data_IF_236425897015
#
_entry.id   IF_236425897015
#
_cell.length_a   1.000
_cell.length_b   1.000
_cell.length_c   1.000
_cell.angle_alpha   90.00
_cell.angle_beta   90.00
_cell.angle_gamma   90.00
#
_symmetry.space_group_name_H-M   'P 1'
#
loop_
_entity.id
_entity.type
_entity.pdbx_description
1 polymer ?
#
# COMPACT_ATOMS: atom_id res chain seq x y z
N UNK A 1 -38.11 -5.66 -34.42
CA UNK A 1 -36.87 -6.66 -34.64
C UNK A 1 -35.64 -7.19 -33.96
N UNK A 2 -35.93 -8.48 -33.34
CA UNK A 2 -35.42 -8.97 -32.79
C UNK A 2 -33.73 -9.49 -33.33
N UNK A 3 -32.16 -9.23 -33.41
CA UNK A 3 -31.21 -9.24 -34.30
C UNK A 3 -31.45 -11.25 -33.92
N UNK A 4 -30.86 -11.47 -35.31
CA UNK A 4 -30.79 -12.97 -35.50
C UNK A 4 -29.66 -14.06 -34.21
N UNK A 5 -28.92 -13.52 -33.91
CA UNK A 5 -28.29 -14.23 -32.56
C UNK A 5 -28.68 -14.12 -31.56
N UNK A 6 -29.85 -13.77 -30.89
CA UNK A 6 -29.94 -13.83 -29.76
C UNK A 6 -31.68 -15.91 -30.38
N UNK A 7 -31.89 -15.64 -31.63
CA UNK A 7 -32.68 -16.82 -31.89
C UNK A 7 -31.61 -18.18 -32.07
N UNK A 8 -30.32 -17.84 -32.28
CA UNK A 8 -29.90 -19.07 -32.59
C UNK A 8 -29.26 -19.63 -31.18
N UNK A 9 -29.29 -18.80 -29.97
CA UNK A 9 -29.27 -19.28 -28.60
C UNK A 9 -30.26 -20.38 -27.93
N UNK A 10 -31.34 -19.41 -28.26
CA UNK A 10 -32.32 -20.39 -27.77
C UNK A 10 -33.08 -21.71 -28.34
N UNK A 11 -32.93 -21.53 -29.67
CA UNK A 11 -32.74 -22.76 -30.37
C UNK A 11 -31.39 -24.11 -30.06
N UNK A 12 -30.33 -23.49 -29.97
CA UNK A 12 -29.47 -24.27 -28.89
C UNK A 12 -29.39 -24.89 -28.13
N UNK A 13 -30.46 -24.26 -26.87
CA UNK A 13 -30.81 -24.48 -25.81
C UNK A 13 -31.81 -25.68 -25.66
N UNK A 14 -32.78 -25.95 -26.48
CA UNK A 14 -33.62 -27.15 -26.66
C UNK A 14 -33.07 -27.98 -27.58
N UNK A 15 -31.70 -28.25 -28.01
CA UNK A 15 -31.32 -29.91 -28.63
C UNK A 15 -30.11 -30.28 -28.15
N UNK A 16 -29.69 -29.53 -26.62
CA UNK A 16 -28.76 -30.52 -25.61
C UNK A 16 -29.11 -31.10 -24.87
N UNK A 17 -28.62 -32.61 -24.96
CA UNK A 17 -28.59 -33.42 -23.73
C UNK A 17 -28.81 -32.82 -22.36
N UNK A 18 -29.70 -33.43 -21.60
CA UNK A 18 -30.09 -32.86 -20.12
C UNK A 18 -28.10 -32.96 -18.96
N UNK A 19 -27.48 -33.73 -19.86
CA UNK A 19 -26.25 -33.85 -19.06
C UNK A 19 -25.25 -33.02 -19.03
N UNK A 20 -25.34 -32.16 -20.63
CA UNK A 20 -24.84 -30.55 -20.61
C UNK A 20 -24.89 -29.27 -19.96
N UNK A 21 -26.84 -29.59 -19.73
CA UNK A 21 -27.12 -28.23 -19.23
C UNK A 21 -26.41 -27.37 -18.21
N UNK A 22 -25.82 -27.84 -17.16
CA UNK A 22 -25.34 -27.46 -16.06
C UNK A 22 -23.54 -26.74 -16.53
N UNK A 23 -23.18 -26.72 -17.28
CA UNK A 23 -22.04 -26.83 -17.94
C UNK A 23 -22.17 -25.40 -19.04
N UNK A 24 -23.22 -24.80 -19.46
CA UNK A 24 -23.53 -24.27 -20.41
C UNK A 24 -22.77 -22.86 -20.14
N UNK A 25 -23.07 -22.32 -18.25
CA UNK A 25 -22.60 -21.11 -17.90
C UNK A 25 -21.14 -21.14 -17.99
N UNK A 26 -20.33 -22.55 -17.82
CA UNK A 26 -18.81 -23.00 -17.87
C UNK A 26 -18.45 -22.73 -18.99
N UNK A 27 -18.91 -23.12 -20.11
CA UNK A 27 -18.77 -22.69 -21.73
C UNK A 27 -19.12 -21.11 -22.62
N UNK A 28 -20.23 -20.77 -21.60
CA UNK A 28 -20.50 -19.30 -22.13
C UNK A 28 -19.23 -18.48 -21.36
N UNK A 29 -18.62 -18.71 -20.19
CA UNK A 29 -17.80 -18.05 -19.81
C UNK A 29 -16.08 -18.03 -20.52
N UNK A 30 -16.22 -19.61 -20.92
CA UNK A 30 -14.77 -19.82 -21.69
C UNK A 30 -14.60 -19.11 -23.29
N UNK A 31 -16.44 -19.15 -23.72
CA UNK A 31 -16.56 -18.42 -25.04
C UNK A 31 -16.22 -16.86 -25.09
N UNK A 32 -17.02 -16.54 -23.70
CA UNK A 32 -16.83 -14.78 -23.12
C UNK A 32 -15.38 -14.33 -22.78
N UNK A 33 -14.48 -15.62 -22.81
CA UNK A 33 -13.38 -14.99 -22.15
C UNK A 33 -12.31 -15.08 -23.77
N UNK A 34 -12.67 -16.27 -24.65
CA UNK A 34 -11.87 -16.13 -25.57
C UNK A 34 -12.26 -15.21 -26.71
N UNK A 35 -13.82 -14.35 -26.83
CA UNK A 35 -13.90 -13.44 -27.54
C UNK A 35 -13.15 -12.13 -27.03
N UNK A 36 -13.14 -11.89 -25.47
CA UNK A 36 -12.44 -10.61 -25.07
C UNK A 36 -11.04 -10.91 -25.23
N UNK A 37 -10.64 -11.94 -25.26
CA UNK A 37 -9.25 -12.20 -25.90
C UNK A 37 -8.80 -11.87 -27.17
N UNK A 38 -9.44 -13.00 -27.90
CA UNK A 38 -9.45 -12.31 -29.56
C UNK A 38 -9.57 -10.90 -29.84
N UNK A 39 -10.82 -10.46 -29.48
CA UNK A 39 -10.67 -8.60 -29.15
C UNK A 39 -9.80 -7.67 -28.85
N UNK A 40 -8.96 -8.28 -27.75
CA UNK A 40 -7.35 -7.51 -27.11
C UNK A 40 -6.37 -7.83 -28.27
N UNK A 41 -6.14 -9.23 -29.30
CA UNK A 41 -5.04 -9.16 -30.00
C UNK A 41 -5.83 -8.45 -31.14
N UNK A 42 -6.70 -7.96 -31.37
CA UNK A 42 -7.23 -7.26 -32.80
C UNK A 42 -7.17 -5.86 -32.54
N UNK A 43 -7.28 -5.38 -31.21
CA UNK A 43 -7.38 -4.12 -31.11
C UNK A 43 -6.01 -3.44 -31.16
N UNK A 44 -5.11 -4.16 -31.93
CA UNK A 44 -3.57 -3.34 -32.02
C UNK A 44 -3.54 -2.72 -33.87
N UNK A 45 -5.03 -3.45 -34.25
CA UNK A 45 -4.65 -3.12 -35.43
C UNK A 45 -6.31 -3.22 -36.56
N UNK A 46 -7.10 -3.14 -35.95
CA UNK A 46 -8.28 -3.00 -36.70
C UNK A 46 -10.01 -1.65 -36.05
N UNK A 47 -10.50 -1.42 -37.04
CA UNK A 47 -11.91 -0.89 -36.29
C UNK A 47 -12.85 -1.31 -35.39
N UNK A 48 -13.27 -1.08 -34.27
CA UNK A 48 -14.24 -1.26 -33.61
C UNK A 48 -15.58 -1.32 -33.93
N UNK A 49 -15.99 -2.96 -34.24
CA UNK A 49 -17.40 -3.44 -34.46
C UNK A 49 -18.07 -2.86 -32.69
N UNK A 50 -19.31 -2.57 -33.30
CA UNK A 50 -20.53 -2.01 -31.78
C UNK A 50 -20.84 -2.90 -31.32
N UNK A 51 -20.69 -4.26 -31.47
CA UNK A 51 -21.07 -5.01 -30.75
C UNK A 51 -20.61 -5.45 -29.52
N UNK A 52 -19.87 -5.27 -29.49
CA UNK A 52 -18.42 -5.75 -28.08
C UNK A 52 -18.31 -4.18 -26.99
N UNK A 53 -18.41 -3.47 -27.91
CA UNK A 53 -18.77 -1.88 -26.54
C UNK A 53 -20.14 -2.12 -25.88
N UNK A 54 -21.13 -2.46 -26.94
CA UNK A 54 -22.51 -2.81 -25.80
C UNK A 54 -23.04 -3.91 -25.31
N UNK A 55 -22.15 -5.07 -25.22
CA UNK A 55 -21.64 -6.01 -24.16
C UNK A 55 -21.13 -5.92 -23.07
N UNK A 56 -20.04 -4.67 -23.61
CA UNK A 56 -18.94 -4.22 -22.20
C UNK A 56 -19.85 -3.24 -20.72
N UNK A 57 -20.57 -2.26 -21.63
CA UNK A 57 -21.54 -1.37 -21.38
C UNK A 57 -22.52 -2.16 -20.66
N UNK A 58 -23.59 -3.10 -20.68
CA UNK A 58 -24.76 -3.59 -20.39
C UNK A 58 -23.88 -4.41 -18.97
N UNK A 59 -22.91 -5.65 -19.21
CA UNK A 59 -21.99 -5.63 -18.04
C UNK A 59 -21.53 -4.84 -16.87
N UNK A 60 -20.73 -3.60 -17.28
CA UNK A 60 -20.56 -2.73 -16.61
C UNK A 60 -21.57 -2.02 -16.05
N UNK A 61 -22.60 -1.78 -16.38
CA UNK A 61 -23.83 -0.87 -15.87
C UNK A 61 -24.97 -1.92 -14.76
N UNK A 62 -24.54 -3.10 -14.62
CA UNK A 62 -25.22 -4.09 -13.74
C UNK A 62 -24.51 -4.29 -12.68
N UNK A 63 -22.97 -4.15 -12.63
CA UNK A 63 -22.02 -4.24 -12.19
C UNK A 63 -22.05 -2.86 -11.35
N UNK A 64 -22.19 -2.12 -11.79
CA UNK A 64 -21.82 -0.29 -10.86
C UNK A 64 -23.65 -0.17 -10.29
N UNK A 65 -24.64 -1.15 -10.33
CA UNK A 65 -25.77 -0.78 -9.85
C UNK A 65 -25.77 -1.90 -8.13
N UNK A 66 -24.77 -2.51 -8.09
CA UNK A 66 -24.56 -3.27 -6.76
C UNK A 66 -23.93 -2.35 -5.46
N UNK A 67 -24.80 -2.02 -4.26
CA UNK A 67 -24.53 -1.34 -3.54
C UNK A 67 -22.98 -1.96 -2.07
N UNK A 68 -22.42 -0.73 -2.72
CA UNK A 68 -21.08 -0.81 -1.96
C UNK A 68 -21.16 -0.80 -0.31
N UNK A 69 -21.21 -1.43 0.15
CA UNK A 69 -20.79 -1.35 1.57
C UNK A 69 -19.28 -1.27 2.13
N UNK A 70 -19.61 -0.09 2.50
CA UNK A 70 -18.46 0.96 3.14
C UNK A 70 -17.60 0.09 4.18
N UNK A 71 -15.95 0.28 3.95
CA UNK A 71 -15.92 -1.00 5.35
C UNK A 71 -15.49 0.28 6.55
N UNK A 72 -16.19 -0.46 7.43
CA UNK A 72 -16.20 0.63 8.81
C UNK A 72 -15.11 1.27 9.20
N UNK A 73 -14.77 2.61 8.94
CA UNK A 73 -13.45 3.09 9.65
C UNK A 73 -13.11 3.01 11.13
N UNK A 74 -12.21 2.48 11.84
CA UNK A 74 -12.60 2.76 13.40
C UNK A 74 -12.41 4.23 13.51
N UNK A 75 -13.21 4.35 14.48
CA UNK A 75 -13.30 5.97 14.86
C UNK A 75 -12.75 6.22 16.52
N UNK A 76 -13.01 4.83 17.27
CA UNK A 76 -12.63 4.63 18.63
C UNK A 76 -11.62 3.51 19.16
N UNK A 77 -11.13 3.49 19.95
CA UNK A 77 -9.88 2.64 20.84
C UNK A 77 -10.45 1.30 20.88
N UNK A 78 -11.58 1.41 21.16
CA UNK A 78 -12.34 -0.62 21.09
C UNK A 78 -11.72 -1.06 19.33
N UNK A 79 -12.46 0.16 18.44
CA UNK A 79 -12.16 -0.61 16.96
C UNK A 79 -10.79 -0.45 16.56
N UNK A 80 -9.68 0.22 17.13
CA UNK A 80 -8.55 -0.13 16.70
C UNK A 80 -7.67 -0.99 16.91
N UNK A 81 -8.38 -1.47 18.43
CA UNK A 81 -7.75 -2.36 19.24
C UNK A 81 -8.03 -3.98 18.12
N UNK A 82 -9.19 -4.27 18.15
CA UNK A 82 -9.93 -5.14 17.17
C UNK A 82 -9.30 -4.90 15.54
N UNK A 83 -9.22 -4.43 15.15
CA UNK A 83 -8.24 -4.21 13.80
C UNK A 83 -6.53 -4.38 14.04
N UNK A 84 -5.65 -4.09 15.03
CA UNK A 84 -4.88 -4.48 15.85
C UNK A 84 -4.65 -6.21 16.05
N UNK A 85 -5.77 -6.34 16.79
CA UNK A 85 -5.95 -8.42 16.47
C UNK A 85 -6.20 -8.70 15.26
N UNK A 86 -6.94 -8.70 14.63
CA UNK A 86 -6.98 -8.93 12.93
C UNK A 86 -5.90 -9.09 12.45
N UNK A 87 -5.14 -8.29 12.48
CA UNK A 87 -3.57 -8.18 11.82
C UNK A 87 -2.62 -9.24 12.27
N UNK A 88 -2.66 -9.48 13.95
CA UNK A 88 -2.31 -10.51 14.38
C UNK A 88 -2.31 -12.04 14.22
N UNK A 89 -4.22 -11.80 13.86
CA UNK A 89 -4.50 -13.24 13.34
C UNK A 89 -3.86 -13.41 11.71
N UNK A 90 -3.76 -12.50 11.02
CA UNK A 90 -3.12 -12.33 9.45
C UNK A 90 -1.65 -12.81 9.36
N UNK A 91 -1.06 -12.47 10.56
CA UNK A 91 0.63 -12.86 10.98
C UNK A 91 0.46 -14.21 11.35
N UNK A 92 -0.24 -14.69 12.16
CA UNK A 92 -0.16 -16.09 12.75
C UNK A 92 -0.70 -17.07 11.24
N UNK A 93 -1.35 -16.72 10.27
CA UNK A 93 -1.76 -17.30 9.29
C UNK A 93 -0.18 -17.44 8.22
N UNK A 94 -0.14 -16.68 7.71
CA UNK A 94 1.14 -16.23 6.75
C UNK A 94 2.45 -16.80 7.47
N UNK A 95 2.54 -16.95 8.42
CA UNK A 95 3.70 -17.51 9.23
C UNK A 95 3.77 -19.41 9.44
N UNK A 96 2.45 -19.59 9.53
CA UNK A 96 2.15 -21.21 9.79
C UNK A 96 2.46 -21.47 8.31
N UNK A 97 2.12 -20.80 6.99
CA UNK A 97 2.33 -21.45 6.16
C UNK A 97 3.51 -21.36 5.48
N UNK A 98 4.94 -20.53 5.68
CA UNK A 98 5.98 -20.75 5.25
C UNK A 98 6.63 -22.36 5.14
N UNK A 99 6.62 -22.12 3.58
CA UNK A 99 8.12 -23.15 3.28
C UNK A 99 8.96 -22.96 3.48
N UNK A 100 9.97 -23.12 4.42
CA UNK A 100 11.62 -23.17 4.59
C UNK A 100 11.96 -22.07 5.02
N UNK A 101 11.96 -21.56 6.48
CA UNK A 101 12.72 -20.25 6.81
C UNK A 101 14.16 -20.36 6.58
N UNK A 102 14.37 -19.00 5.92
CA UNK A 102 15.97 -19.00 5.72
C UNK A 102 16.72 -18.99 7.00
N UNK A 103 18.32 -19.16 7.62
CA UNK A 103 18.74 -19.27 8.53
C UNK A 103 18.94 -17.83 9.21
N UNK A 104 18.74 -16.80 8.43
CA UNK A 104 18.73 -15.32 9.08
C UNK A 104 17.36 -15.29 9.06
N UNK A 105 16.35 -15.73 8.83
CA UNK A 105 14.89 -15.28 9.81
C UNK A 105 14.88 -15.03 11.22
N UNK A 106 14.45 -14.16 12.08
CA UNK A 106 14.37 -14.12 13.43
C UNK A 106 13.02 -15.29 13.02
N UNK A 107 13.07 -16.11 14.32
CA UNK A 107 12.48 -17.21 14.61
C UNK A 107 10.84 -16.85 14.95
N UNK A 108 9.86 -17.77 13.97
CA UNK A 108 8.60 -17.21 13.82
C UNK A 108 7.94 -16.80 15.48
N UNK A 109 8.39 -17.73 16.24
CA UNK A 109 8.02 -17.37 17.84
C UNK A 109 8.72 -16.37 18.17
N UNK A 110 9.68 -15.57 18.25
CA UNK A 110 10.42 -14.64 18.84
C UNK A 110 9.33 -13.43 17.82
N UNK A 111 9.16 -13.16 16.78
CA UNK A 111 8.16 -12.33 16.30
C UNK A 111 6.68 -11.85 16.64
N UNK A 112 6.44 -13.29 17.01
CA UNK A 112 4.69 -12.84 17.54
C UNK A 112 4.70 -12.77 18.79
N UNK A 113 6.14 -13.00 19.91
CA UNK A 113 6.52 -12.91 21.34
C UNK A 113 6.25 -11.28 21.24
N UNK A 114 7.05 -10.39 20.43
CA UNK A 114 7.60 -8.96 20.09
C UNK A 114 6.34 -8.33 19.65
N UNK A 115 5.75 -8.77 18.79
CA UNK A 115 4.15 -8.15 18.88
C UNK A 115 2.84 -8.40 20.20
N UNK A 116 2.71 -9.34 20.56
CA UNK A 116 2.16 -9.32 21.85
C UNK A 116 2.55 -8.37 22.48
N UNK A 117 4.20 -8.34 22.77
CA UNK A 117 4.58 -7.10 24.38
C UNK A 117 4.29 -6.07 23.84
N UNK A 118 4.39 -5.43 22.43
CA UNK A 118 4.42 -4.08 22.10
C UNK A 118 2.68 -3.78 21.70
N UNK A 119 1.48 -4.72 22.33
CA UNK A 119 0.23 -4.68 22.16
C UNK A 119 -0.14 -5.06 23.62
N UNK A 120 0.56 -5.43 24.38
CA UNK A 120 0.14 -5.48 25.59
C UNK A 120 1.13 -4.15 26.27
N UNK A 121 2.35 -3.41 26.11
CA UNK A 121 2.85 -2.55 26.29
C UNK A 121 1.90 -1.03 25.78
N UNK A 122 1.04 -1.39 24.80
CA UNK A 122 0.11 -0.35 24.46
C UNK A 122 -0.92 0.26 25.40
N UNK A 123 -1.35 -1.41 25.97
CA UNK A 123 -2.86 -1.36 26.41
C UNK A 123 -2.37 -0.58 27.66
N UNK A 124 -1.26 -0.84 28.56
CA UNK A 124 -0.95 -0.10 29.49
C UNK A 124 -0.83 1.36 29.54
N UNK A 125 -0.40 1.86 28.31
CA UNK A 125 0.44 2.98 27.83
C UNK A 125 -0.97 3.65 27.59
N UNK A 126 -2.48 3.51 26.98
CA UNK A 126 -3.51 3.55 26.85
C UNK A 126 -4.24 3.68 28.03
N UNK A 127 -4.37 3.14 29.05
CA UNK A 127 -4.77 3.14 30.78
C UNK A 127 -4.15 4.09 31.10
N UNK A 128 -2.63 5.10 30.96
CA UNK A 128 -2.34 6.20 31.91
C UNK A 128 -3.15 7.23 31.92
N UNK A 129 -3.18 7.43 33.65
CA UNK A 129 -3.86 8.85 33.66
C UNK A 129 -2.92 10.02 33.57
N UNK A 130 -3.59 11.19 33.41
CA UNK A 130 -2.92 12.37 33.33
C UNK A 130 -2.48 12.80 32.11
N UNK A 131 -2.05 13.56 31.79
CA UNK A 131 -1.53 14.52 30.95
C UNK A 131 0.06 14.28 30.66
N UNK A 132 0.42 13.86 29.68
CA UNK A 132 2.42 14.20 29.19
C UNK A 132 2.50 15.15 28.18
N UNK A 133 3.55 15.91 28.76
CA UNK A 133 3.90 16.85 27.82
C UNK A 133 5.50 17.06 27.18
N UNK A 134 5.50 17.37 26.46
CA UNK A 134 7.62 17.94 26.06
C UNK A 134 7.41 19.42 26.10
N UNK A 135 8.58 19.87 26.72
CA UNK A 135 9.16 21.07 26.14
C UNK A 135 10.43 20.57 24.89
N UNK A 136 10.10 21.45 24.14
CA UNK A 136 11.16 20.96 23.17
C UNK A 136 11.44 22.18 22.27
N UNK A 137 12.48 22.23 21.41
CA UNK A 137 13.02 23.45 20.87
C UNK A 137 14.78 23.37 20.28
N UNK A 138 15.13 23.44 19.00
CA UNK A 138 16.29 23.70 18.90
C UNK A 138 17.12 24.83 19.93
N UNK A 139 16.11 25.49 20.56
CA UNK A 139 17.28 26.36 22.00
C UNK A 139 16.23 26.27 23.00
N UNK A 140 15.91 25.38 23.72
CA UNK A 140 14.99 25.13 24.83
C UNK A 140 15.51 26.13 26.08
N UNK A 141 14.67 27.05 26.76
CA UNK A 141 14.76 27.16 27.91
C UNK A 141 15.71 26.18 28.76
N UNK A 142 16.66 27.12 30.13
CA UNK A 142 16.96 25.97 30.95
C UNK A 142 16.37 25.36 31.85
N UNK A 143 16.25 23.78 32.46
CA UNK A 143 15.69 23.15 33.04
C UNK A 143 15.55 23.62 34.70
N UNK A 144 16.03 24.58 34.93
CA UNK A 144 15.89 24.79 36.11
C UNK A 144 14.65 25.61 36.49
N UNK A 145 14.02 25.96 35.02
CA UNK A 145 12.09 26.55 34.86
C UNK A 145 11.49 25.38 34.93
N UNK A 146 12.04 24.21 34.63
CA UNK A 146 10.93 23.13 35.06
C UNK A 146 9.87 23.53 35.85
N UNK A 147 10.20 23.39 36.89
CA UNK A 147 9.13 23.10 38.36
C UNK A 147 8.00 24.62 38.10
N UNK A 148 8.69 25.85 37.89
CA UNK A 148 7.51 27.00 37.60
C UNK A 148 6.87 26.40 36.55
N UNK A 149 7.06 25.46 35.54
CA UNK A 149 6.38 25.75 34.62
C UNK A 149 5.33 24.30 34.62
N UNK A 150 5.86 23.60 35.27
CA UNK A 150 4.85 22.41 35.17
C UNK A 150 3.86 23.06 36.43
N UNK A 151 4.39 23.91 37.66
CA UNK A 151 3.02 25.13 38.46
C UNK A 151 2.26 25.64 37.77
N UNK A 152 2.95 26.21 36.73
CA UNK A 152 2.07 27.20 35.81
C UNK A 152 1.02 26.32 34.89
N UNK A 153 1.21 25.44 34.77
CA UNK A 153 0.05 24.31 33.55
C UNK A 153 -0.85 23.45 35.09
N UNK A 154 -0.87 23.54 36.13
CA UNK A 154 -1.42 22.80 37.16
C UNK A 154 -3.02 22.73 37.18
N UNK A 155 -3.39 21.67 36.67
CA UNK A 155 -4.89 21.53 36.86
C UNK A 155 -5.50 20.58 37.35
N UNK A 156 -6.49 20.17 37.49
CA UNK A 156 -7.40 18.99 37.91
C UNK A 156 -6.87 17.59 37.46
N UNK A 157 -6.27 17.66 36.41
CA UNK A 157 -5.39 16.25 35.94
C UNK A 157 -3.52 16.27 36.17
N UNK A 158 -3.15 15.55 36.70
CA UNK A 158 -1.69 15.15 37.00
C UNK A 158 -1.20 15.81 35.77
N UNK A 159 -0.22 16.26 35.52
CA UNK A 159 1.03 16.57 34.24
C UNK A 159 1.66 16.15 34.71
N UNK A 160 2.61 15.61 33.50
CA UNK A 160 4.04 14.87 33.58
C UNK A 160 4.86 16.24 32.07
N UNK A 161 5.75 16.33 32.79
CA UNK A 161 6.55 17.86 31.65
C UNK A 161 7.75 16.71 31.41
N UNK A 162 8.06 16.39 30.25
CA UNK A 162 9.53 15.86 29.55
C UNK A 162 9.82 17.14 29.45
N UNK A 163 11.54 17.28 29.69
CA UNK A 163 12.37 18.69 29.35
C UNK A 163 13.12 17.58 28.47
N UNK A 164 13.41 18.19 27.02
CA UNK A 164 13.94 17.66 26.11
C UNK A 164 15.11 18.32 25.79
N UNK A 165 16.39 17.42 25.65
CA UNK A 165 17.33 17.84 25.01
C UNK A 165 17.36 18.90 23.56
N UNK A 166 18.07 20.26 23.21
CA UNK A 166 17.71 21.16 22.25
C UNK A 166 17.97 20.01 20.88
N UNK A 167 16.82 20.31 19.97
CA UNK A 167 16.88 19.36 19.02
C UNK A 167 18.01 20.02 18.26
N UNK A 168 18.35 19.18 16.83
CA UNK A 168 19.60 19.20 16.28
C UNK A 168 18.90 20.59 15.57
N UNK A 169 20.01 21.04 14.80
CA UNK A 169 19.76 22.79 13.90
C UNK A 169 20.21 21.84 12.31
N UNK A 170 20.68 21.02 12.45
CA UNK A 170 20.47 20.05 10.95
C UNK A 170 20.29 18.66 11.72
N UNK A 171 19.42 17.85 9.70
CA UNK A 171 19.05 16.68 10.24
C UNK A 171 19.36 16.13 9.04
N UNK A 172 19.49 14.90 8.36
CA UNK A 172 19.39 13.98 6.92
C UNK A 172 18.05 13.58 6.96
N UNK A 173 17.40 13.36 8.07
CA UNK A 173 15.77 13.22 7.76
C UNK A 173 15.06 14.03 9.49
N UNK A 174 14.27 14.55 9.41
CA UNK A 174 13.57 15.60 10.48
C UNK A 174 12.57 14.07 10.63
N UNK A 175 12.58 13.70 12.50
CA UNK A 175 11.53 13.12 12.65
C UNK A 175 11.74 12.85 14.28
N UNK A 176 10.38 12.85 14.64
CA UNK A 176 10.43 12.67 15.86
C UNK A 176 10.98 11.90 17.28
N UNK A 177 11.77 12.07 18.20
CA UNK A 177 11.72 10.74 18.77
C UNK A 177 10.04 10.22 19.39
N UNK A 178 10.37 8.83 19.06
CA UNK A 178 9.15 8.19 19.46
C UNK A 178 8.55 8.25 21.18
N UNK A 179 9.79 9.17 22.29
CA UNK A 179 8.65 9.68 23.07
C UNK A 179 7.91 10.61 22.88
N UNK A 180 8.34 11.59 22.10
CA UNK A 180 7.65 13.39 22.14
C UNK A 180 6.54 12.63 21.59
N UNK A 181 6.13 11.64 20.37
CA UNK A 181 5.08 10.52 19.70
C UNK A 181 3.94 10.67 20.85
N UNK A 182 4.51 10.18 21.54
CA UNK A 182 3.56 9.40 22.48
C UNK A 182 3.04 10.71 23.64
N UNK A 183 3.94 11.43 23.51
CA UNK A 183 2.97 12.79 24.32
C UNK A 183 1.24 13.55 24.19
N UNK A 184 0.81 13.84 25.17
CA UNK A 184 -0.78 14.32 24.68
C UNK A 184 -0.45 15.76 23.82
N UNK A 185 0.66 16.54 24.06
CA UNK A 185 0.45 17.40 23.16
C UNK A 185 2.20 17.72 23.77
N UNK A 186 2.78 18.81 22.98
CA UNK A 186 4.39 19.52 22.72
C UNK A 186 4.01 21.00 23.15
N UNK A 187 5.43 21.36 23.81
CA UNK A 187 5.50 22.85 23.78
C UNK A 187 6.90 23.10 23.03
N UNK A 188 6.46 23.94 21.88
CA UNK A 188 7.66 24.15 21.48
C UNK A 188 8.27 25.60 21.50
N UNK A 189 9.60 25.59 22.24
CA UNK A 189 10.26 26.72 23.03
C UNK A 189 10.74 27.78 21.38
N UNK A 190 10.35 28.92 20.67
CA UNK A 190 11.04 29.55 19.52
C UNK A 190 11.72 30.96 20.24
N UNK A 191 12.94 30.93 20.12
CA UNK A 191 13.21 32.31 19.85
C UNK A 191 12.90 32.78 18.19
N UNK A 192 13.00 34.11 18.42
CA UNK A 192 12.72 34.79 17.25
C UNK A 192 14.03 35.93 16.89
N UNK A 193 14.53 35.74 15.34
CA UNK A 193 13.74 35.25 14.92
C UNK A 193 13.89 34.05 14.06
N UNK A 194 12.70 33.26 14.26
CA UNK A 194 12.79 31.67 13.40
C UNK A 194 13.53 31.49 12.57
N UNK A 195 14.46 30.44 13.04
CA UNK A 195 15.39 29.70 12.52
C UNK A 195 14.79 28.43 11.32
N UNK A 196 15.93 28.50 10.42
CA UNK A 196 15.04 27.10 9.11
C UNK A 196 15.21 26.05 9.93
N UNK A 197 15.59 25.53 11.25
CA UNK A 197 15.47 24.30 11.45
C UNK A 197 14.39 24.30 12.29
N UNK A 198 14.01 25.36 13.47
CA UNK A 198 12.82 25.56 13.77
C UNK A 198 11.48 25.03 12.75
N UNK A 199 11.40 25.59 11.75
CA UNK A 199 10.57 25.66 10.41
C UNK A 199 11.00 23.84 10.35
N UNK A 200 11.34 23.66 10.02
CA UNK A 200 11.78 22.05 9.50
C UNK A 200 11.16 21.31 10.82
N UNK A 201 11.49 21.38 11.55
CA UNK A 201 10.67 20.73 13.22
C UNK A 201 9.26 21.13 13.28
N UNK A 202 8.87 22.33 13.14
CA UNK A 202 7.53 22.59 13.10
C UNK A 202 6.32 21.70 11.65
N UNK A 203 7.21 21.63 10.54
CA UNK A 203 6.93 21.01 9.50
C UNK A 203 6.97 19.98 9.34
N UNK A 204 7.30 19.03 10.60
CA UNK A 204 8.05 17.17 10.44
C UNK A 204 6.97 17.11 11.93
N UNK A 205 6.15 17.49 12.21
CA UNK A 205 5.44 17.58 13.48
C UNK A 205 4.20 16.19 13.09
N UNK A 206 4.45 14.96 14.06
CA UNK A 206 3.58 13.89 13.58
C UNK A 206 1.58 14.60 12.83
N UNK A 207 1.32 13.98 12.30
CA UNK A 207 0.20 14.33 12.06
C UNK A 207 -0.93 14.29 13.01
N UNK A 208 -1.96 15.37 13.89
CA UNK A 208 -2.91 15.49 15.25
C UNK A 208 -2.04 15.50 16.44
N UNK A 209 -0.78 15.34 16.17
CA UNK A 209 -0.11 15.96 17.26
C UNK A 209 -0.34 17.68 17.52
N UNK A 210 -1.18 17.47 18.69
CA UNK A 210 -0.95 19.49 18.96
C UNK A 210 0.22 19.50 20.03
N UNK A 211 0.74 21.09 19.42
CA UNK A 211 1.88 21.76 19.46
C UNK A 211 1.42 23.21 20.02
N UNK A 212 2.10 23.70 21.03
CA UNK A 212 1.67 25.29 21.50
C UNK A 212 3.00 25.91 21.46
N UNK A 213 3.15 27.23 21.11
CA UNK A 213 4.54 28.14 20.60
C UNK A 213 4.68 28.53 21.80
N UNK A 214 5.99 28.24 22.45
CA UNK A 214 6.28 29.16 23.60
C UNK A 214 7.19 30.11 22.70
N UNK A 215 6.97 31.52 22.50
CA UNK A 215 7.92 32.13 21.88
C UNK A 215 8.46 33.28 22.85
N UNK A 216 10.00 32.99 22.88
CA UNK A 216 10.53 33.96 23.51
C UNK A 216 10.51 35.46 22.79
N UNK A 217 9.78 36.58 23.22
CA UNK A 217 9.93 37.66 22.70
C UNK A 217 10.96 38.94 22.48
N UNK A 218 11.65 38.47 23.44
CA UNK A 218 12.96 39.23 23.71
C UNK A 218 12.80 40.50 24.04
N UNK A 219 11.52 40.96 24.28
CA UNK A 219 10.68 42.40 24.99
C UNK A 219 10.64 43.30 23.76
N UNK A 220 9.96 42.38 22.50
CA UNK A 220 9.41 42.78 21.46
C UNK A 220 7.98 42.45 21.56
N UNK A 221 6.78 43.70 21.20
CA UNK A 221 5.96 44.01 21.40
C UNK A 221 4.85 42.93 20.62
N UNK A 222 3.72 42.20 21.28
CA UNK A 222 3.07 40.77 20.77
C UNK A 222 2.41 40.94 19.19
N UNK A 223 1.47 42.28 19.54
CA UNK A 223 1.26 42.41 18.02
C UNK A 223 1.81 41.79 17.01
N UNK A 224 2.86 42.93 16.30
CA UNK A 224 3.54 42.84 15.09
C UNK A 224 4.62 41.36 14.90
N UNK A 225 4.54 41.04 16.38
CA UNK A 225 5.52 39.68 16.76
C UNK A 225 4.65 38.75 15.56
N UNK A 226 3.29 38.67 16.66
CA UNK A 226 2.36 37.48 16.08
C UNK A 226 1.74 37.66 15.15
N UNK A 227 2.04 38.72 14.01
CA UNK A 227 1.81 39.21 12.56
C UNK A 227 2.97 38.54 11.91
N UNK A 228 3.93 38.53 11.89
CA UNK A 228 4.99 38.06 11.72
C UNK A 228 5.00 36.82 11.64
N UNK A 229 5.27 36.10 13.10
CA UNK A 229 5.13 34.24 13.12
C UNK A 229 3.79 34.02 12.34
N UNK A 230 2.26 34.47 12.33
CA UNK A 230 1.82 33.80 11.45
C UNK A 230 1.38 34.01 10.16
N UNK A 231 2.68 34.60 9.15
CA UNK A 231 3.00 34.76 8.16
C UNK A 231 3.88 33.51 7.67
N UNK A 232 4.62 33.20 8.39
CA UNK A 232 5.96 32.22 8.58
C UNK A 232 4.94 30.86 8.95
N UNK A 233 4.10 30.57 9.54
CA UNK A 233 3.50 29.24 10.64
C UNK A 233 2.31 28.85 9.50
N UNK A 234 1.57 27.68 9.86
CA UNK A 234 0.38 27.24 8.85
C UNK A 234 -0.49 27.76 10.18
N UNK A 235 -2.19 28.42 9.57
CA UNK A 235 -3.21 28.77 10.77
C UNK A 235 -3.13 28.15 11.86
N UNK A 236 -2.92 26.46 11.70
CA UNK A 236 -3.72 25.97 13.08
C UNK A 236 -2.24 26.11 13.97
N UNK A 237 -1.10 26.40 13.66
CA UNK A 237 0.20 26.52 14.64
C UNK A 237 -0.06 28.05 15.29
N UNK A 238 -0.14 28.95 14.32
CA UNK A 238 -0.37 30.66 14.25
C UNK A 238 -1.58 30.74 15.62
N UNK A 239 -2.47 29.64 15.45
CA UNK A 239 -3.76 30.29 16.54
C UNK A 239 -3.16 29.84 18.09
N UNK A 240 -2.05 28.95 18.20
CA UNK A 240 -1.69 28.42 19.78
C UNK A 240 -0.40 29.01 20.28
N UNK A 241 0.15 30.64 19.66
CA UNK A 241 0.88 31.52 20.22
C UNK A 241 0.87 31.52 21.16
N UNK A 242 1.93 31.10 22.24
CA UNK A 242 2.06 32.06 23.58
C UNK A 242 3.10 32.82 23.89
N UNK A 243 3.19 33.91 24.25
CA UNK A 243 4.34 35.04 24.47
C UNK A 243 4.94 35.33 25.65
N UNK A 244 6.30 34.93 25.44
CA UNK A 244 6.71 34.71 27.14
C UNK A 244 8.54 36.09 26.74
N UNK A 245 8.80 36.49 28.07
CA UNK A 245 9.41 37.41 27.86
C UNK A 245 10.72 36.84 28.04
N UNK A 246 10.99 35.82 28.56
CA UNK A 246 12.05 35.14 29.34
C UNK A 246 12.01 35.38 30.59
N UNK A 247 11.29 36.20 31.29
CA UNK A 247 11.71 36.03 32.58
C UNK A 247 11.06 34.58 33.52
N UNK A 248 11.49 34.33 34.43
CA UNK A 248 10.27 33.45 35.34
C UNK A 248 9.00 33.37 35.65
N UNK A 249 9.53 34.95 36.32
CA UNK A 249 8.36 35.64 37.11
C UNK A 249 7.11 35.18 36.05
N UNK A 250 6.99 35.81 34.71
CA UNK A 250 5.87 35.92 33.70
C UNK A 250 5.93 34.71 33.38
N UNK A 251 6.31 33.78 33.56
CA UNK A 251 5.93 32.35 32.82
C UNK A 251 4.51 31.76 33.04
N UNK A 252 3.99 32.07 34.24
CA UNK A 252 2.73 31.67 34.97
C UNK A 252 1.54 32.30 33.97
N UNK A 253 1.58 33.57 33.98
CA UNK A 253 0.84 34.48 32.86
C UNK A 253 0.76 34.53 31.26
N UNK A 254 2.19 33.82 30.85
CA UNK A 254 2.74 33.68 29.37
C UNK A 254 1.75 32.34 29.56
N UNK A 255 1.05 31.37 30.02
CA UNK A 255 1.06 29.91 30.04
C UNK A 255 -0.46 29.86 30.78
N UNK A 256 -1.13 30.99 31.06
CA UNK A 256 -2.49 30.90 31.81
C UNK A 256 -3.77 30.49 30.45
N UNK A 257 -3.58 30.90 29.24
CA UNK A 257 -4.45 30.48 28.43
C UNK A 257 -4.15 29.25 27.86
N UNK A 258 -2.88 28.42 27.91
CA UNK A 258 -2.53 26.72 27.66
C UNK A 258 -3.08 26.63 29.06
N UNK A 259 -3.10 27.08 30.62
CA UNK A 259 -3.36 26.23 31.35
C UNK A 259 -5.13 26.34 31.11
N UNK A 260 -5.75 27.31 30.61
CA UNK A 260 -7.42 27.09 30.80
C UNK A 260 -7.62 26.31 29.66
N UNK A 261 -6.67 26.50 28.66
CA UNK A 261 -7.73 25.76 27.51
C UNK A 261 -7.50 24.13 28.18
N UNK A 262 -6.41 23.60 28.96
CA UNK A 262 -6.18 22.12 29.15
C UNK A 262 -7.50 21.73 30.32
N UNK A 263 -7.98 22.77 31.06
CA UNK A 263 -9.09 22.48 32.17
C UNK A 263 -10.09 21.60 30.96
N UNK A 264 -10.59 21.75 30.11
CA UNK A 264 -11.47 21.56 29.35
C UNK A 264 -10.97 20.58 28.14
N UNK A 265 -9.88 20.71 27.83
CA UNK A 265 -9.58 19.70 26.52
C UNK A 265 -8.66 18.28 26.99
N UNK A 266 -8.27 18.75 28.50
CA UNK A 266 -7.61 17.42 28.79
C UNK A 266 -8.43 15.76 28.54
N UNK A 267 -9.90 15.23 28.23
CA UNK A 267 -10.10 14.22 27.88
C UNK A 267 -9.69 14.16 26.45
N UNK A 268 -10.15 14.91 25.15
CA UNK A 268 -10.17 15.32 24.30
C UNK A 268 -8.52 14.92 24.00
N UNK A 269 -7.61 15.27 24.32
CA UNK A 269 -5.91 15.35 24.06
C UNK A 269 -5.58 13.85 24.10
N UNK A 270 -5.93 13.41 25.43
CA UNK A 270 -5.78 12.04 26.02
C UNK A 270 -6.10 11.14 24.73
N UNK A 271 -8.02 11.15 24.67
CA UNK A 271 -7.81 10.57 23.27
C UNK A 271 -7.52 10.43 21.56
N UNK A 272 -7.04 11.72 21.66
CA UNK A 272 -6.49 11.91 20.47
C UNK A 272 -4.90 11.60 20.75
N UNK A 273 -4.03 11.34 21.83
CA UNK A 273 -3.09 9.95 21.44
C UNK A 273 -3.22 9.00 21.75
N UNK A 274 -4.39 8.47 22.47
CA UNK A 274 -4.74 7.10 22.33
C UNK A 274 -4.62 6.83 20.72
N UNK A 275 -5.79 7.72 20.33
CA UNK A 275 -5.82 7.20 18.48
C UNK A 275 -4.35 7.31 17.96
N UNK A 276 -3.96 8.24 17.97
CA UNK A 276 -2.48 8.33 16.97
C UNK A 276 -1.44 7.02 17.61
N UNK A 277 -1.47 6.69 18.34
CA UNK A 277 -0.61 5.99 18.99
C UNK A 277 -1.07 4.45 18.45
N UNK A 278 -2.60 3.78 18.55
CA UNK A 278 -2.85 3.00 18.12
C UNK A 278 -2.60 3.03 16.27
N UNK A 279 -3.00 4.02 15.16
CA UNK A 279 -2.60 4.49 13.85
C UNK A 279 -1.32 3.97 13.84
N UNK A 280 -0.19 4.62 14.69
CA UNK A 280 1.07 3.97 14.63
C UNK A 280 1.47 2.86 14.49
N UNK A 281 1.14 1.83 15.93
CA UNK A 281 1.36 0.23 15.81
C UNK A 281 0.40 -0.18 14.76
N UNK A 282 -0.59 -0.10 14.25
CA UNK A 282 -1.52 -0.24 13.18
C UNK A 282 -0.37 -0.02 11.91
N UNK A 283 -0.36 1.18 11.45
CA UNK A 283 1.18 1.73 10.42
C UNK A 283 2.42 0.69 10.19
N UNK A 284 2.97 0.64 11.50
CA UNK A 284 3.82 -0.86 11.67
C UNK A 284 4.03 -1.97 11.17
N UNK A 285 2.70 -2.58 11.62
CA UNK A 285 2.32 -3.37 11.71
C UNK A 285 1.56 -3.78 10.45
N UNK A 286 1.00 -3.22 9.86
CA UNK A 286 0.75 -2.96 8.04
C UNK A 286 2.03 -2.99 7.19
N UNK A 287 3.05 -2.43 7.35
CA UNK A 287 3.91 -2.29 6.63
C UNK A 287 5.03 -4.20 7.15
N UNK A 288 5.24 -3.99 8.04
CA UNK A 288 5.65 -6.05 8.42
C UNK A 288 5.20 -6.82 7.57
N UNK A 289 3.21 -6.72 7.93
CA UNK A 289 2.63 -7.94 7.53
C UNK A 289 2.50 -7.56 5.49
N UNK A 290 2.79 -6.52 5.07
CA UNK A 290 3.36 -6.21 3.45
C UNK A 290 4.44 -7.19 3.04
N UNK A 291 5.40 -6.43 3.76
CA UNK A 291 6.96 -7.34 3.80
C UNK A 291 6.38 -8.70 3.60
N UNK A 292 5.77 -9.39 4.80
CA UNK A 292 5.58 -10.71 4.40
C UNK A 292 4.90 -11.58 3.97
N UNK A 293 3.86 -10.75 3.14
CA UNK A 293 3.36 -10.84 1.98
C UNK A 293 3.76 -11.16 0.65
N UNK A 294 4.79 -9.77 0.56
CA UNK A 294 6.05 -9.94 -0.70
C UNK A 294 6.79 -11.44 -0.49
N UNK A 295 7.41 -11.71 0.45
CA UNK A 295 8.05 -13.12 1.02
C UNK A 295 7.09 -14.13 0.19
N UNK A 296 6.10 -14.32 0.51
CA UNK A 296 4.95 -15.27 0.00
C UNK A 296 4.65 -14.96 -1.44
N UNK A 297 4.91 -14.06 -1.79
CA UNK A 297 4.09 -14.05 -3.16
C UNK A 297 5.59 -13.96 -3.65
N UNK A 298 6.68 -13.81 -3.98
CA UNK A 298 7.97 -14.45 -4.44
C UNK A 298 8.10 -15.50 -5.15
N UNK A 299 7.73 -16.78 -4.55
CA UNK A 299 7.45 -17.69 -5.06
C UNK A 299 6.86 -18.34 -5.81
N UNK A 300 5.52 -17.28 -5.41
CA UNK A 300 4.19 -17.45 -6.82
C UNK A 300 4.45 -17.20 -7.81
N UNK A 301 5.01 -15.78 -7.93
CA UNK A 301 5.40 -15.31 -8.90
C UNK A 301 6.24 -15.90 -9.80
N UNK A 302 7.36 -16.55 -9.31
CA UNK A 302 8.15 -17.52 -9.87
C UNK A 302 7.87 -18.35 -10.76
N UNK A 303 7.28 -19.25 -9.53
CA UNK A 303 6.29 -20.32 -10.27
C UNK A 303 5.47 -20.25 -11.29
N UNK A 304 4.36 -19.35 -11.43
CA UNK A 304 3.40 -19.09 -12.50
C UNK A 304 4.24 -18.47 -13.37
N UNK A 305 5.25 -17.27 -13.56
CA UNK A 305 6.03 -17.13 -14.68
C UNK A 305 6.52 -18.41 -15.46
N UNK A 306 6.97 -19.57 -15.01
CA UNK A 306 7.83 -20.37 -16.36
C UNK A 306 6.57 -21.28 -15.93
N UNK A 307 5.57 -21.21 -15.29
CA UNK A 307 4.70 -22.25 -16.16
C UNK A 307 3.97 -21.50 -17.06
N UNK A 308 3.72 -20.47 -17.27
CA UNK A 308 2.90 -19.62 -17.91
C UNK A 308 4.42 -19.82 -19.35
N UNK A 309 5.56 -19.64 -19.41
CA UNK A 309 6.86 -19.69 -20.43
C UNK A 309 6.58 -21.17 -20.79
N UNK A 310 6.51 -22.01 -19.93
CA UNK A 310 6.52 -23.91 -20.54
C UNK A 310 5.24 -23.75 -21.81
N UNK A 311 4.16 -23.32 -20.92
CA UNK A 311 2.58 -23.35 -21.98
C UNK A 311 3.53 -22.87 -23.02
N UNK A 312 3.74 -21.55 -23.12
CA UNK A 312 3.96 -21.01 -25.02
C UNK A 312 4.87 -21.99 -25.23
N UNK A 313 6.11 -22.88 -24.75
CA UNK A 313 6.69 -23.31 -25.94
C UNK A 313 5.97 -24.71 -25.73
N UNK A 314 5.32 -25.02 -25.20
CA UNK A 314 4.69 -26.47 -25.20
C UNK A 314 3.16 -26.34 -26.34
N UNK A 315 2.84 -25.54 -26.76
CA UNK A 315 1.52 -24.94 -27.35
C UNK A 315 1.76 -24.21 -28.59
N UNK A 316 2.10 -25.24 -29.59
CA UNK A 316 2.61 -24.52 -31.44
C UNK A 316 1.20 -23.46 -31.68
N UNK A 317 -0.18 -23.50 -31.07
CA UNK A 317 -0.86 -22.93 -31.62
C UNK A 317 -1.46 -22.03 -30.74
N UNK A 318 -1.38 -20.39 -31.42
CA UNK A 318 -1.53 -19.11 -30.73
C UNK A 318 -2.96 -19.04 -29.38
N UNK A 319 -3.77 -19.80 -30.20
CA UNK A 319 -5.07 -20.06 -28.92
C UNK A 319 -4.92 -20.77 -27.67
N UNK A 320 -3.71 -21.61 -27.62
CA UNK A 320 -3.51 -22.77 -26.64
C UNK A 320 -2.72 -21.70 -25.59
N UNK A 321 -2.05 -20.53 -25.98
CA UNK A 321 -0.97 -20.25 -25.61
C UNK A 321 -1.67 -19.07 -24.23
N UNK A 322 -2.83 -18.42 -25.38
CA UNK A 322 -3.79 -17.80 -24.67
C UNK A 322 -4.70 -18.74 -23.09
N UNK A 323 -4.83 -19.59 -23.75
CA UNK A 323 -5.90 -20.58 -22.74
C UNK A 323 -5.02 -20.72 -21.35
N UNK A 324 -3.25 -21.36 -21.94
CA UNK A 324 -2.47 -21.70 -20.48
C UNK A 324 -2.36 -20.07 -19.36
N UNK A 325 -1.81 -18.99 -20.58
CA UNK A 325 -1.65 -17.99 -19.80
C UNK A 325 -2.91 -18.01 -18.91
N UNK A 326 -4.24 -17.58 -18.94
CA UNK A 326 -5.37 -17.23 -18.59
C UNK A 326 -5.79 -18.36 -17.40
N UNK A 327 -5.32 -19.56 -17.70
CA UNK A 327 -5.46 -20.40 -16.62
C UNK A 327 -4.57 -20.68 -15.10
N UNK A 328 -3.36 -19.82 -15.93
CA UNK A 328 -2.24 -19.87 -14.95
C UNK A 328 -2.06 -18.79 -14.10
N UNK A 329 -2.34 -17.51 -14.84
CA UNK A 329 -3.20 -16.00 -13.93
C UNK A 329 -4.33 -16.65 -12.87
N UNK A 330 -5.23 -17.12 -13.65
CA UNK A 330 -5.94 -17.66 -12.74
C UNK A 330 -6.01 -18.08 -11.14
N UNK A 331 -4.64 -19.20 -11.13
CA UNK A 331 -4.36 -20.02 -9.84
C UNK A 331 -3.22 -19.24 -9.28
N UNK A 332 -2.73 -18.07 -9.95
CA UNK A 332 -2.06 -16.91 -9.37
C UNK A 332 -2.88 -16.34 -8.54
N UNK A 333 -4.34 -15.34 -9.02
CA UNK A 333 -5.32 -14.63 -8.84
C UNK A 333 -5.74 -15.32 -7.16
N UNK A 334 -6.09 -16.65 -7.38
CA UNK A 334 -6.89 -16.97 -5.80
C UNK A 334 -5.25 -17.12 -5.06
N UNK A 335 -4.27 -17.68 -5.32
CA UNK A 335 -3.54 -17.51 -4.09
C UNK A 335 -3.10 -16.20 -3.70
N UNK A 336 -3.09 -15.00 -4.88
CA UNK A 336 -3.04 -13.77 -4.27
C UNK A 336 -3.97 -12.99 -3.03
N UNK A 337 -5.03 -13.63 -3.62
CA UNK A 337 -6.13 -13.21 -2.91
C UNK A 337 -5.85 -13.95 -1.42
N UNK A 338 -5.78 -14.78 -1.33
CA UNK A 338 -5.23 -15.51 -0.10
C UNK A 338 -4.39 -14.79 1.25
N UNK A 339 -3.25 -14.51 0.12
CA UNK A 339 -1.99 -13.78 0.61
C UNK A 339 -2.39 -12.25 1.33
N UNK A 340 -3.21 -11.80 0.29
CA UNK A 340 -3.67 -10.58 0.92
C UNK A 340 -5.09 -10.80 1.95
N UNK A 341 -5.51 -11.89 2.06
CA UNK A 341 -6.93 -11.78 2.76
C UNK A 341 -8.15 -10.86 2.14
N UNK A 342 -7.79 -11.31 0.51
CA UNK A 342 -9.22 -10.29 -0.21
C UNK A 342 -9.95 -10.94 -0.23
N UNK A 343 -11.35 -10.45 0.30
CA UNK A 343 -12.84 -10.84 0.23
C UNK A 343 -13.30 -11.22 -1.46
N UNK A 344 -12.41 -10.73 -2.33
CA UNK A 344 -13.14 -10.64 -3.57
C UNK A 344 -13.07 -12.23 -3.88
N UNK A 345 -14.41 -11.74 -5.25
CA UNK A 345 -14.78 -13.68 -5.74
C UNK A 345 -13.59 -13.26 -7.19
N UNK A 346 -13.42 -14.90 -7.66
CA UNK A 346 -12.03 -14.81 -8.67
C UNK A 346 -12.93 -13.93 -10.26
N UNK A 347 -13.89 -13.60 -10.06
CA UNK A 347 -14.32 -12.57 -11.19
C UNK A 347 -14.05 -11.49 -11.16
N UNK A 348 -14.41 -10.65 -9.68
CA UNK A 348 -13.48 -9.56 -9.70
C UNK A 348 -12.39 -9.05 -9.65
N UNK A 349 -11.51 -10.85 -9.41
CA UNK A 349 -10.09 -10.32 -9.36
C UNK A 349 -9.56 -10.49 -11.00
N UNK A 350 -10.31 -11.82 -11.76
CA UNK A 350 -10.00 -11.72 -13.39
C UNK A 350 -10.41 -10.25 -14.08
N UNK A 351 -11.25 -9.80 -13.67
CA UNK A 351 -11.62 -8.25 -14.07
C UNK A 351 -10.27 -7.24 -14.17
N UNK A 352 -10.30 -7.31 -12.57
CA UNK A 352 -9.09 -6.73 -11.96
C UNK A 352 -7.72 -6.77 -13.17
N UNK A 353 -7.05 -7.85 -12.77
CA UNK A 353 -6.26 -8.11 -13.58
C UNK A 353 -5.96 -7.96 -15.19
N UNK A 354 -7.31 -7.84 -15.73
CA UNK A 354 -7.74 -7.79 -16.86
C UNK A 354 -7.20 -6.18 -17.38
N UNK A 355 -7.43 -5.42 -16.63
CA UNK A 355 -7.14 -3.85 -16.72
C UNK A 355 -5.76 -3.51 -16.51
N UNK A 356 -5.26 -4.64 -15.74
CA UNK A 356 -3.63 -4.41 -15.85
C UNK A 356 -3.18 -4.75 -16.46
N UNK A 357 -3.84 -5.71 -17.42
CA UNK A 357 -2.95 -6.59 -18.36
C UNK A 357 -3.31 -5.62 -19.72
N UNK A 358 -4.20 -5.02 -19.48
CA UNK A 358 -4.49 -4.06 -21.32
C UNK A 358 -3.74 -2.77 -20.54
N UNK A 359 -3.85 -1.98 -19.96
CA UNK A 359 -2.29 -0.59 -19.23
C UNK A 359 -1.38 -1.43 -19.71
N UNK A 360 -0.21 -2.71 -19.74
CA UNK A 360 0.87 -3.26 -19.82
C UNK A 360 0.88 -3.41 -21.19
N UNK A 361 -0.23 -3.70 -21.99
CA UNK A 361 0.04 -3.56 -23.60
C UNK A 361 0.01 -2.53 -23.81
N UNK A 362 -0.86 -1.19 -23.45
CA UNK A 362 -0.68 0.15 -24.12
C UNK A 362 0.40 1.13 -23.61
N UNK A 363 1.23 0.46 -22.56
CA UNK A 363 2.53 0.86 -21.84
C UNK A 363 4.10 -0.06 -22.95
N UNK A 364 3.47 -0.33 -23.96
CA UNK A 364 4.51 -1.29 -24.81
C UNK A 364 5.26 -2.35 -23.25
N UNK A 365 4.84 -2.77 -22.57
CA UNK A 365 5.63 -3.92 -21.91
C UNK A 365 6.35 -4.80 -22.89
N UNK A 366 4.92 -5.33 -23.64
CA UNK A 366 5.88 -6.89 -24.02
C UNK A 366 6.77 -6.05 -25.40
N UNK A 367 6.54 -5.06 -26.38
CA UNK A 367 7.39 -4.67 -26.99
C UNK A 367 8.98 -4.38 -26.67
N UNK A 368 8.70 -3.94 -25.43
CA UNK A 368 10.16 -3.72 -25.15
C UNK A 368 10.88 -4.61 -24.34
N UNK A 369 10.35 -5.64 -23.63
CA UNK A 369 11.09 -7.11 -23.50
C UNK A 369 11.53 -7.89 -24.59
N UNK A 370 10.64 -7.76 -25.39
CA UNK A 370 10.98 -8.50 -26.98
C UNK A 370 12.33 -7.50 -27.61
N UNK A 371 12.34 -6.30 -27.68
CA UNK A 371 13.05 -5.29 -28.40
C UNK A 371 14.71 -5.63 -26.96
N UNK A 372 14.13 -5.87 -25.99
CA UNK A 372 15.28 -6.32 -24.86
C UNK A 372 15.82 -7.55 -25.19
N UNK A 373 15.40 -8.48 -25.11
CA UNK A 373 15.73 -10.40 -25.55
C UNK A 373 16.75 -9.92 -27.10
N UNK A 374 15.91 -9.45 -28.23
CA UNK A 374 16.76 -9.60 -29.53
C UNK A 374 17.89 -8.55 -29.36
N UNK A 375 17.82 -7.60 -28.42
CA UNK A 375 19.13 -6.61 -28.30
C UNK A 375 20.18 -7.88 -27.57
N UNK A 376 19.94 -9.04 -27.25
CA UNK A 376 20.40 -10.01 -25.93
C UNK A 376 21.35 -10.71 -27.65
N UNK A 377 20.19 -11.41 -27.94
CA UNK A 377 20.90 -12.28 -29.61
C UNK A 377 22.29 -11.22 -30.52
N UNK A 378 21.61 -9.84 -30.31
CA UNK A 378 22.54 -9.41 -31.60
C UNK A 378 23.83 -8.95 -31.34
N UNK A 379 23.91 -8.46 -29.79
CA UNK A 379 24.91 -7.84 -28.94
C UNK A 379 25.88 -8.86 -28.50
N UNK A 380 25.27 -9.96 -27.88
CA UNK A 380 26.03 -10.59 -26.66
C UNK A 380 26.00 -12.37 -27.40
N UNK A 381 25.53 -12.17 -28.86
CA UNK A 381 25.35 -13.90 -29.51
C UNK A 381 24.77 -14.76 -28.96
N UNK A 382 23.60 -14.47 -28.07
CA UNK A 382 22.84 -15.57 -27.09
C UNK A 382 22.00 -16.32 -28.03
N UNK A 383 22.82 -17.36 -28.41
CA UNK A 383 22.48 -18.33 -29.55
C UNK A 383 20.92 -19.25 -28.58
N UNK A 384 21.24 -18.93 -27.53
CA UNK A 384 19.88 -20.01 -26.44
C UNK A 384 18.75 -19.68 -26.70
N UNK A 385 18.07 -17.74 -27.10
CA UNK A 385 17.27 -17.25 -27.25
C UNK A 385 16.73 -17.40 -28.81
N UNK A 386 16.82 -18.77 -29.30
CA UNK A 386 16.18 -18.79 -30.98
C UNK A 386 14.88 -19.67 -30.87
N UNK A 387 14.06 -19.33 -31.62
CA UNK A 387 12.37 -19.46 -31.75
C UNK A 387 11.58 -18.88 -30.92
N UNK A 388 10.82 -20.15 -30.45
CA UNK A 388 9.71 -20.18 -29.14
C UNK A 388 10.03 -19.50 -28.06
N UNK A 389 11.42 -19.57 -27.82
CA UNK A 389 11.71 -19.28 -26.36
C UNK A 389 11.85 -17.32 -26.32
N UNK A 390 11.59 -16.39 -27.12
CA UNK A 390 11.54 -15.14 -26.96
C UNK A 390 10.34 -15.34 -26.75
N UNK A 391 9.03 -15.81 -27.02
CA UNK A 391 8.11 -15.34 -26.72
C UNK A 391 7.88 -16.35 -25.37
N UNK A 392 8.13 -17.45 -25.31
CA UNK A 392 8.05 -17.44 -23.70
C UNK A 392 8.67 -17.02 -22.44
N UNK A 393 9.61 -16.23 -23.02
CA UNK A 393 10.13 -15.19 -22.07
C UNK A 393 9.32 -13.86 -22.26
N UNK A 394 8.97 -13.20 -22.98
CA UNK A 394 8.41 -11.92 -23.12
C UNK A 394 6.92 -12.36 -22.48
N UNK A 395 5.89 -13.40 -22.46
CA UNK A 395 5.34 -13.21 -21.72
C UNK A 395 5.01 -14.07 -20.36
N UNK A 396 6.42 -14.58 -19.67
CA UNK A 396 7.20 -14.92 -18.48
C UNK A 396 7.20 -13.74 -17.97
N UNK A 397 8.03 -12.82 -18.76
CA UNK A 397 7.98 -11.21 -18.20
C UNK A 397 7.17 -10.03 -18.24
N UNK A 398 5.89 -10.48 -19.21
CA UNK A 398 4.22 -9.64 -18.96
C UNK A 398 3.87 -10.34 -17.75
N UNK A 399 3.78 -11.93 -17.42
CA UNK A 399 3.43 -12.11 -16.06
C UNK A 399 3.84 -11.48 -14.75
N UNK A 400 5.62 -11.48 -14.62
CA UNK A 400 5.90 -10.54 -13.76
C UNK A 400 5.44 -9.55 -13.25
N UNK A 401 5.10 -8.49 -14.60
CA UNK A 401 4.67 -7.23 -14.20
C UNK A 401 3.51 -7.05 -13.96
N UNK A 402 2.17 -7.70 -14.46
CA UNK A 402 1.19 -8.61 -14.22
C UNK A 402 0.94 -8.43 -12.94
N UNK A 403 1.53 -9.31 -12.65
CA UNK A 403 1.70 -9.67 -11.13
C UNK A 403 2.10 -8.77 -10.03
N UNK A 404 3.21 -8.40 -10.38
CA UNK A 404 3.23 -7.26 -9.62
C UNK A 404 2.22 -6.15 -8.90
N UNK A 405 1.86 -5.42 -10.38
CA UNK A 405 1.16 -4.62 -10.69
C UNK A 405 -0.37 -5.17 -9.69
N UNK A 406 -0.62 -6.08 -9.47
CA UNK A 406 -1.83 -6.95 -8.99
C UNK A 406 -1.50 -6.84 -7.41
N UNK A 407 -0.22 -7.46 -6.76
CA UNK A 407 0.05 -7.36 -5.78
C UNK A 407 0.33 -5.78 -5.52
N UNK A 408 0.12 -4.96 -5.86
CA UNK A 408 0.03 -3.61 -5.62
C UNK A 408 -1.35 -2.94 -4.88
N UNK A 409 -1.81 -3.65 -6.21
CA UNK A 409 -3.41 -2.94 -5.81
C UNK A 409 -4.03 -3.49 -4.64
N UNK A 410 -4.16 -4.94 -4.45
CA UNK A 410 -4.03 -6.17 -3.44
C UNK A 410 -3.65 -4.81 -2.27
N UNK A 411 -2.58 -4.27 -2.12
CA UNK A 411 -1.68 -4.15 -1.21
C UNK A 411 -3.00 -2.58 -0.55
N UNK A 412 -3.33 -1.94 -1.89
CA UNK A 412 -3.86 -1.03 -1.85
C UNK A 412 -5.52 -1.09 -1.04
N UNK A 413 -6.00 -2.35 -1.87
CA UNK A 413 -7.44 -3.11 -1.40
C UNK A 413 -7.69 -3.65 -0.14
N UNK A 414 -6.48 -3.37 0.99
CA UNK A 414 -6.59 -4.09 1.94
C UNK A 414 -7.66 -3.68 2.43
N UNK A 415 -9.15 -4.67 3.21
CA UNK A 415 -10.31 -4.26 3.24
C UNK A 415 -11.78 -3.61 2.85
N UNK A 416 -11.41 -3.86 1.57
CA UNK A 416 -11.87 -3.23 0.61
C UNK A 416 -12.77 -4.49 0.54
N UNK A 417 -14.43 -4.40 0.74
CA UNK A 417 -14.87 -5.75 0.72
C UNK A 417 -15.20 -6.23 -1.10
N UNK A 418 -15.60 -4.98 -2.11
CA UNK A 418 -15.43 -5.18 -3.17
C UNK A 418 -14.51 -4.16 -3.72
N UNK A 419 -14.35 -4.26 -5.22
CA UNK A 419 -13.06 -3.58 -6.24
C UNK A 419 -14.12 -2.91 -6.49
N UNK A 420 -13.67 -1.50 -6.62
CA UNK A 420 -14.10 -0.50 -8.03
C UNK A 420 -13.40 -0.53 -9.07
N UNK A 421 -13.53 -0.80 -10.17
CA UNK A 421 -13.12 -1.62 -11.32
C UNK A 421 -13.13 0.36 -12.10
N UNK A 422 -13.88 1.33 -11.83
CA UNK A 422 -13.46 2.58 -12.63
C UNK A 422 -12.02 3.24 -11.86
N UNK A 423 -12.26 2.92 -10.81
CA UNK A 423 -10.98 3.65 -9.60
C UNK A 423 -9.87 2.65 -10.13
N UNK A 424 -9.52 1.14 -9.98
CA UNK A 424 -8.98 0.50 -10.38
C UNK A 424 -8.53 0.62 -12.39
N UNK A 425 -9.25 0.99 -13.35
CA UNK A 425 -8.63 1.15 -14.52
C UNK A 425 -7.99 2.42 -15.01
N UNK A 426 -8.57 3.75 -13.70
CA UNK A 426 -7.61 5.26 -13.55
C UNK A 426 -6.08 4.75 -13.14
N UNK A 427 -6.03 3.98 -12.36
CA UNK A 427 -4.82 3.54 -11.43
C UNK A 427 -3.81 2.54 -12.17
N UNK A 428 -4.33 1.74 -13.16
CA UNK A 428 -3.92 0.23 -13.69
C UNK A 428 -2.35 1.06 -14.53
N UNK A 429 -2.89 2.19 -15.29
CA UNK A 429 -1.40 2.96 -15.87
C UNK A 429 -0.32 2.91 -14.89
N UNK A 430 -0.55 3.61 -13.78
CA UNK A 430 0.43 3.68 -12.66
C UNK A 430 0.64 2.18 -12.48
N UNK A 431 -0.04 1.77 -11.59
CA UNK A 431 0.68 0.19 -11.27
C UNK A 431 1.26 -0.09 -12.28
N UNK A 432 0.79 -0.62 -13.20
CA UNK A 432 1.77 -1.15 -14.28
C UNK A 432 3.30 -0.11 -14.65
N UNK A 433 2.68 0.83 -14.46
CA UNK A 433 4.80 1.71 -15.31
C UNK A 433 5.45 1.11 -13.68
N UNK A 434 5.29 1.20 -12.51
CA UNK A 434 5.74 0.99 -11.48
C UNK A 434 6.09 -0.13 -11.09
N UNK A 435 5.43 -0.97 -11.42
CA UNK A 435 5.43 -2.48 -11.57
C UNK A 435 6.90 -2.91 -12.86
N UNK A 436 6.80 -2.29 -13.97
CA UNK A 436 7.69 -2.57 -15.13
C UNK A 436 9.32 -2.00 -15.08
N UNK A 437 9.17 -0.43 -14.01
CA UNK A 437 10.53 -0.20 -13.83
C UNK A 437 11.07 -0.59 -13.43
N UNK A 438 10.50 -1.10 -12.01
CA UNK A 438 11.21 -2.24 -10.63
C UNK A 438 11.79 -3.60 -11.26
N UNK A 439 10.55 -4.32 -12.19
CA UNK A 439 11.17 -5.75 -13.05
C UNK A 439 12.39 -4.97 -13.90
N UNK A 440 12.41 -4.04 -14.63
CA UNK A 440 13.34 -4.01 -15.41
C UNK A 440 15.00 -3.71 -14.60
N UNK A 441 14.97 -2.83 -13.85
CA UNK A 441 16.12 -3.20 -12.04
C UNK A 441 16.24 -4.36 -12.15
N UNK A 442 15.18 -5.43 -11.75
CA UNK A 442 15.55 -6.74 -11.77
C UNK A 442 15.70 -7.83 -13.13
N UNK A 443 16.21 -7.05 -14.28
CA UNK A 443 16.11 -7.49 -15.34
C UNK A 443 17.21 -8.51 -15.76
N UNK A 444 19.13 -8.61 -15.38
CA UNK A 444 19.63 -8.80 -14.96
C UNK A 444 18.87 -10.50 -14.17
N UNK A 445 18.99 -10.38 -13.02
CA UNK A 445 18.34 -11.75 -12.25
C UNK A 445 17.41 -12.15 -13.28
N UNK A 446 16.48 -11.78 -13.96
CA UNK A 446 15.07 -12.30 -14.63
C UNK A 446 16.46 -13.50 -15.61
N UNK A 447 16.87 -12.63 -16.35
CA UNK A 447 17.64 -13.21 -17.52
C UNK A 447 18.26 -14.71 -16.72
N UNK A 448 19.15 -14.47 -15.69
CA UNK A 448 19.72 -15.30 -15.50
C UNK A 448 18.91 -16.33 -15.01
N UNK A 449 17.30 -16.06 -14.51
CA UNK A 449 16.49 -17.43 -13.57
C UNK A 449 15.96 -18.30 -15.37
N UNK A 450 15.86 -16.97 -16.32
CA UNK A 450 15.60 -17.97 -17.97
C UNK A 450 16.37 -19.09 -18.14
N UNK A 451 17.82 -18.70 -18.11
CA UNK A 451 19.17 -19.18 -18.70
C UNK A 451 18.95 -20.57 -17.93
N UNK A 452 18.85 -20.45 -16.40
CA UNK A 452 18.55 -21.87 -15.76
C UNK A 452 17.08 -22.71 -16.26
N UNK A 453 16.44 -21.83 -16.24
CA UNK A 453 15.07 -22.73 -16.77
C UNK A 453 15.19 -23.29 -17.75
N UNK A 454 15.48 -22.49 -19.42
CA UNK A 454 15.81 -23.15 -20.28
C UNK A 454 17.02 -24.30 -20.17
N UNK A 455 17.76 -24.55 -19.69
CA UNK A 455 18.97 -25.18 -19.22
C UNK A 455 17.81 -26.73 -18.75
N UNK A 456 17.07 -26.39 -17.85
CA UNK A 456 16.22 -27.48 -17.31
C UNK A 456 15.45 -28.28 -18.12
N UNK A 457 14.74 -27.57 -19.45
CA UNK A 457 13.95 -27.63 -19.85
C UNK A 457 14.76 -29.16 -21.22
N UNK A 458 15.68 -28.26 -21.57
CA UNK A 458 17.00 -29.09 -22.48
C UNK A 458 17.21 -30.46 -21.99
N UNK A 459 17.43 -30.38 -21.03
CA UNK A 459 17.76 -31.62 -19.70
C UNK A 459 16.88 -32.54 -19.31
N UNK A 460 15.58 -31.89 -19.68
CA UNK A 460 14.26 -32.89 -19.47
C UNK A 460 13.73 -33.17 -20.81
N UNK A 461 14.49 -32.77 -22.22
CA UNK A 461 14.03 -33.95 -23.04
C UNK A 461 13.12 -33.50 -23.96
N UNK A 462 12.92 -32.06 -23.54
CA UNK A 462 11.66 -31.37 -24.59
C UNK A 462 11.98 -30.91 -26.01
N UNK A 463 11.93 -31.43 -27.17
CA UNK A 463 12.03 -31.37 -28.39
C UNK A 463 12.50 -29.75 -28.32
N UNK A 464 13.74 -29.46 -28.98
CA UNK A 464 13.89 -27.85 -29.41
C UNK A 464 12.57 -28.04 -30.29
N UNK A 465 12.09 -26.86 -30.32
CA UNK A 465 10.97 -26.55 -31.64
C UNK A 465 12.20 -26.44 -33.27
N UNK A 466 11.85 -27.57 -33.69
CA UNK A 466 12.48 -28.18 -35.04
C UNK A 466 12.29 -26.42 -35.86
N UNK A 467 13.23 -26.35 -36.51
CA UNK A 467 13.49 -25.21 -37.63
C UNK A 467 12.83 -24.93 -38.90
#
# INVERSE_FOLDING_TARGET
MIPPVLAGLTAARQSLPVALRPWLPAIGLGLGAWVATDALLRLSHLPLSPGLTLAGLVLGTWWLRRPRTAVPTARDVPGWLERLEQLQHQFVQLEGERPQAQPSDPRPGAARELRATQLAALRVELGRPGLMFALVGTQPPGVELQPALVEALRGPESLVLHWAHPLPTWSGGWSWPPLFEACDGLIHHLRTPLSAADLRWLEALPSGQPAWLLVDSGGRSQEPLAAELASQLGPDLAQRLLFWDGQPESLAVSLAPLARELVSTAPALRQGRQLRRLQQLHGRWQSELERLRRQHFLPLQRRTQWLVAAGVVAAPLPSLDLLVLAVANGLMLRDMARIWNCPWTLEQLRAAATELAKASLALGVVEWSSQALAGLVKWHGATWLVGGAMQALSAAYLTRVVARAMADMLALSVGVPEPDLAAIQRQAPLLVARAAEAEKLDWAAFLEQARQWLRSQSAAGLPAAGV
#
